data_IF_621170577428
#
_entry.id   IF_621170577428
#
_cell.length_a   1.000
_cell.length_b   1.000
_cell.length_c   1.000
_cell.angle_alpha   90.00
_cell.angle_beta   90.00
_cell.angle_gamma   90.00
#
_symmetry.space_group_name_H-M   'P 1'
#
loop_
_entity.id
_entity.type
_entity.pdbx_description
1 polymer ?
#
# COMPACT_ATOMS: atom_id res chain seq x y z
N UNK A 1 21.10 1.57 -23.41
CA UNK A 1 19.60 1.90 -22.24
C UNK A 1 19.99 3.34 -22.21
N UNK A 2 19.03 3.67 -20.72
CA UNK A 2 19.05 5.16 -20.86
C UNK A 2 20.06 5.59 -19.53
N UNK A 3 20.30 4.44 -18.47
CA UNK A 3 21.69 5.11 -17.86
C UNK A 3 22.80 4.64 -18.61
N UNK A 4 23.42 3.84 -19.36
CA UNK A 4 24.44 3.80 -20.37
C UNK A 4 24.29 5.49 -21.29
N UNK A 5 23.31 5.88 -21.50
CA UNK A 5 23.18 7.41 -22.22
C UNK A 5 24.12 8.18 -21.59
N UNK A 6 22.77 8.45 -20.32
CA UNK A 6 23.39 9.67 -19.29
C UNK A 6 24.47 9.49 -18.46
N UNK A 7 24.96 8.11 -18.19
CA UNK A 7 26.37 8.72 -17.70
C UNK A 7 27.31 9.01 -18.30
N UNK A 8 27.17 8.98 -19.80
CA UNK A 8 28.41 9.99 -20.34
C UNK A 8 27.85 11.33 -20.27
N UNK A 9 27.38 11.85 -19.90
CA UNK A 9 27.19 13.44 -19.96
C UNK A 9 26.90 13.59 -18.03
N UNK A 10 26.67 12.47 -17.46
CA UNK A 10 26.70 12.80 -15.98
C UNK A 10 27.49 11.50 -15.19
N UNK A 11 28.79 12.13 -14.89
CA UNK A 11 30.05 11.27 -15.30
C UNK A 11 29.92 10.49 -13.12
N UNK A 12 29.23 11.39 -12.26
CA UNK A 12 29.02 10.97 -11.20
C UNK A 12 28.34 10.29 -10.30
N UNK A 13 28.21 9.79 -9.17
CA UNK A 13 27.36 9.18 -8.81
C UNK A 13 25.61 8.81 -9.07
N UNK A 14 25.44 7.49 -9.31
CA UNK A 14 24.10 7.40 -9.59
C UNK A 14 23.37 6.62 -8.36
N UNK A 15 22.10 7.34 -8.14
CA UNK A 15 21.52 6.67 -7.12
C UNK A 15 19.81 6.66 -7.38
N UNK A 16 19.64 4.71 -7.58
CA UNK A 16 17.85 4.81 -7.64
C UNK A 16 17.23 5.00 -6.31
N UNK A 17 16.12 5.76 -6.78
CA UNK A 17 14.74 6.01 -5.30
C UNK A 17 13.32 5.38 -6.26
N UNK A 18 12.86 5.57 -5.63
CA UNK A 18 11.01 5.14 -5.91
C UNK A 18 10.36 4.86 -4.50
N UNK A 19 8.85 5.14 -5.01
CA UNK A 19 8.37 5.41 -4.18
C UNK A 19 6.70 4.44 -3.90
N UNK A 20 6.70 3.81 -3.05
CA UNK A 20 5.63 2.64 -3.05
C UNK A 20 6.27 1.37 -4.54
N UNK A 21 5.41 1.39 -5.27
CA UNK A 21 5.49 0.87 -6.83
C UNK A 21 6.67 1.03 -7.03
N UNK A 22 7.33 2.27 -7.02
CA UNK A 22 9.06 2.51 -6.99
C UNK A 22 9.64 2.52 -6.30
N UNK A 23 9.01 2.23 -5.27
CA UNK A 23 10.03 1.03 -4.37
C UNK A 23 10.47 0.19 -4.48
N UNK A 24 9.19 -0.72 -5.19
CA UNK A 24 9.72 -2.07 -5.70
C UNK A 24 10.34 -2.12 -7.10
N UNK A 25 10.22 -1.03 -8.15
CA UNK A 25 10.61 -0.80 -8.72
C UNK A 25 12.73 -1.06 -8.28
N UNK A 26 12.73 0.05 -7.29
CA UNK A 26 14.36 -0.07 -6.88
C UNK A 26 14.49 -0.80 -6.78
N UNK A 27 14.07 -1.66 -5.80
CA UNK A 27 14.19 -3.30 -5.21
C UNK A 27 14.50 -4.17 -6.69
N UNK A 28 13.92 -4.02 -7.25
CA UNK A 28 13.80 -4.78 -8.55
C UNK A 28 15.25 -5.14 -9.45
N UNK A 29 15.16 -3.28 -9.57
CA UNK A 29 16.40 -2.80 -10.48
C UNK A 29 17.63 -3.07 -10.07
N UNK A 30 17.76 -2.50 -8.59
CA UNK A 30 18.55 -3.49 -7.72
C UNK A 30 19.36 -4.48 -7.91
N UNK A 31 18.29 -5.77 -7.51
CA UNK A 31 17.96 -6.95 -7.48
C UNK A 31 18.96 -7.79 -9.04
N UNK A 32 18.61 -7.10 -10.20
CA UNK A 32 18.61 -7.34 -11.38
C UNK A 32 20.14 -6.68 -12.19
N UNK A 33 20.59 -5.55 -11.95
CA UNK A 33 21.23 -4.51 -11.83
C UNK A 33 22.48 -4.14 -10.85
N UNK A 34 22.90 -5.36 -10.68
CA UNK A 34 23.63 -4.63 -8.81
C UNK A 34 24.63 -3.94 -8.78
N UNK A 35 25.28 -3.75 -10.15
CA UNK A 35 26.75 -2.58 -10.60
C UNK A 35 25.93 -1.10 -10.88
N UNK A 36 24.79 -1.17 -11.50
CA UNK A 36 24.57 -0.11 -12.21
C UNK A 36 24.07 1.55 -11.47
N UNK A 37 23.92 1.64 -10.17
CA UNK A 37 24.13 2.61 -8.73
C UNK A 37 25.08 2.14 -8.18
N UNK A 38 25.32 3.29 -7.16
CA UNK A 38 26.38 3.53 -6.15
C UNK A 38 25.18 2.98 -4.86
N UNK A 39 24.15 3.57 -4.93
CA UNK A 39 23.33 3.18 -3.34
C UNK A 39 21.38 3.57 -4.24
N UNK A 40 20.85 2.87 -3.49
CA UNK A 40 19.46 2.78 -3.76
C UNK A 40 18.49 3.26 -2.74
N UNK A 41 17.49 3.75 -2.58
CA UNK A 41 16.79 4.36 -1.48
C UNK A 41 15.26 3.90 -1.44
N UNK A 42 15.03 3.11 -1.44
CA UNK A 42 13.42 2.71 -2.14
C UNK A 42 12.53 3.34 -0.48
N UNK A 43 11.57 4.07 -0.90
CA UNK A 43 10.40 4.33 0.39
C UNK A 43 9.30 3.48 -0.07
N UNK A 44 9.22 3.38 1.08
CA UNK A 44 7.05 2.46 1.18
C UNK A 44 7.25 1.47 0.57
N UNK A 45 8.27 0.80 -0.16
CA UNK A 45 8.26 -0.44 -1.12
C UNK A 45 7.75 -1.62 -0.44
N UNK A 46 6.84 -2.32 -0.51
CA UNK A 46 6.73 -3.12 -0.02
C UNK A 46 7.48 -4.79 -0.96
N UNK A 47 7.37 -5.98 -0.48
CA UNK A 47 7.69 -6.65 -0.83
C UNK A 47 6.73 -8.26 -0.54
N UNK A 48 5.56 -8.19 -0.86
CA UNK A 48 4.53 -9.12 -0.93
C UNK A 48 4.85 -10.27 -1.61
N UNK A 49 5.03 -11.33 -0.94
CA UNK A 49 5.18 -12.73 -1.23
C UNK A 49 3.64 -14.05 -1.73
N UNK A 50 2.66 -12.83 -1.93
CA UNK A 50 1.53 -13.28 -2.71
C UNK A 50 0.39 -12.13 -3.05
N UNK A 51 -0.83 -12.60 -3.62
CA UNK A 51 -1.38 -11.97 -3.80
C UNK A 51 -2.61 -11.76 -2.19
N UNK A 52 -3.09 -11.12 -1.66
CA UNK A 52 -3.61 -11.32 -0.15
C UNK A 52 -2.37 -11.71 0.85
N UNK A 53 -1.42 -11.10 1.19
CA UNK A 53 -0.15 -11.61 1.34
C UNK A 53 -0.53 -11.40 3.00
N UNK A 54 -1.22 -12.24 3.88
CA UNK A 54 -1.39 -12.80 4.90
C UNK A 54 -0.95 -11.98 6.11
N UNK A 55 0.07 -10.66 5.52
CA UNK A 55 0.55 -9.39 7.20
C UNK A 55 0.02 -8.58 7.29
N UNK A 56 -1.07 -8.34 6.34
CA UNK A 56 -1.23 -7.08 6.45
C UNK A 56 -2.67 -6.96 7.49
N UNK A 57 -3.46 -8.12 7.51
CA UNK A 57 -4.60 -7.81 8.86
C UNK A 57 -4.03 -8.26 10.45
N UNK A 58 -3.27 -9.10 10.30
CA UNK A 58 -2.45 -8.98 11.42
C UNK A 58 -1.60 -7.59 12.20
N UNK A 59 -1.31 -6.80 10.80
CA UNK A 59 -0.99 -5.78 11.09
C UNK A 59 -2.32 -4.47 11.56
N UNK A 60 -2.72 -4.33 10.96
CA UNK A 60 -4.12 -3.67 11.13
C UNK A 60 -4.51 -3.78 12.69
N UNK A 61 -4.85 -5.48 13.27
CA UNK A 61 -5.22 -5.57 14.13
C UNK A 61 -4.40 -5.24 15.57
N UNK A 62 -2.69 -4.53 15.05
CA UNK A 62 -2.27 -4.01 15.86
C UNK A 62 -1.60 -2.42 15.95
N UNK A 63 -1.69 -1.93 14.59
CA UNK A 63 -1.46 -0.18 14.01
C UNK A 63 -2.26 0.35 15.40
N UNK A 64 -1.47 1.39 15.53
CA UNK A 64 -1.71 2.45 16.12
C UNK A 64 -2.41 1.77 17.90
N UNK A 65 -3.36 2.52 18.37
CA UNK A 65 -3.89 2.41 19.97
C UNK A 65 -4.67 1.45 19.77
N UNK A 66 -5.23 1.17 20.71
CA UNK A 66 -6.63 0.24 20.98
C UNK A 66 -7.32 0.98 20.50
N UNK A 67 -7.47 2.28 21.35
CA UNK A 67 -9.26 2.95 21.00
C UNK A 67 -8.80 3.61 19.67
N UNK A 68 -8.14 3.83 18.64
CA UNK A 68 -7.59 4.22 17.58
C UNK A 68 -9.09 2.98 16.73
N UNK A 69 -8.06 2.03 17.01
CA UNK A 69 -8.83 0.17 15.72
C UNK A 69 -9.63 0.51 16.22
N UNK A 70 -10.37 0.47 17.60
CA UNK A 70 -11.81 0.40 18.00
C UNK A 70 -12.82 1.49 17.02
N UNK A 71 -12.55 3.03 17.17
CA UNK A 71 -12.98 4.29 16.29
C UNK A 71 -13.26 3.67 15.26
N UNK A 72 -12.33 3.20 14.45
CA UNK A 72 -11.95 3.17 13.09
C UNK A 72 -13.25 1.72 12.55
N UNK A 73 -13.47 0.70 13.50
CA UNK A 73 -14.08 -0.33 13.47
C UNK A 73 -15.41 -0.39 13.71
N UNK A 74 -15.86 0.89 14.73
CA UNK A 74 -17.01 1.38 15.50
C UNK A 74 -17.39 1.81 14.31
N UNK A 75 -16.61 3.20 13.44
CA UNK A 75 -17.00 3.74 12.20
C UNK A 75 -17.59 2.64 10.65
N UNK A 76 -16.93 1.79 10.77
CA UNK A 76 -17.19 0.58 9.69
C UNK A 76 -18.53 0.20 9.84
N UNK A 77 -18.68 -0.55 11.13
CA UNK A 77 -19.77 -0.64 11.59
C UNK A 77 -21.06 -0.04 11.52
N UNK A 78 -21.41 1.29 11.49
CA UNK A 78 -21.82 2.23 11.88
C UNK A 78 -22.35 2.57 10.19
N UNK A 79 -21.58 2.99 9.38
CA UNK A 79 -21.57 2.73 7.90
C UNK A 79 -22.41 1.47 7.27
N UNK A 80 -22.08 0.02 7.91
CA UNK A 80 -22.63 -1.18 7.40
C UNK A 80 -24.41 -1.28 7.89
N UNK A 81 -24.32 -0.78 9.08
CA UNK A 81 -26.14 -0.85 10.06
C UNK A 81 -26.45 -0.07 8.98
N UNK A 82 -26.08 1.48 8.85
CA UNK A 82 -27.13 2.28 7.81
C UNK A 82 -26.92 1.91 6.34
N UNK A 83 -26.73 1.00 6.11
CA UNK A 83 -26.84 0.57 4.17
C UNK A 83 -27.48 0.84 3.72
N UNK A 84 -28.87 0.60 4.30
CA UNK A 84 -30.13 1.25 3.44
C UNK A 84 -29.91 2.69 3.11
N UNK A 85 -29.64 3.55 3.85
CA UNK A 85 -29.50 5.07 3.68
C UNK A 85 -28.36 5.30 3.29
N UNK A 86 -27.16 4.35 2.90
CA UNK A 86 -25.61 5.18 2.45
C UNK A 86 -26.00 4.32 0.51
N UNK A 87 -26.87 3.49 0.61
CA UNK A 87 -26.90 3.15 -1.19
C UNK A 87 -27.48 4.01 -1.77
N UNK A 88 -28.52 4.97 -1.86
CA UNK A 88 -28.81 6.01 -2.72
C UNK A 88 -27.58 7.67 -3.04
N UNK A 89 -27.36 7.65 -2.16
CA UNK A 89 -26.19 8.48 -1.84
C UNK A 89 -24.98 7.97 -2.66
N UNK A 90 -24.54 6.45 -2.75
CA UNK A 90 -23.04 6.06 -3.39
C UNK A 90 -23.98 5.89 -4.92
N UNK A 91 -24.95 5.42 -5.09
CA UNK A 91 -25.68 5.52 -6.44
C UNK A 91 -25.57 6.65 -7.08
N UNK A 92 -25.76 7.96 -6.36
CA UNK A 92 -25.78 9.89 -6.79
C UNK A 92 -24.39 9.90 -7.28
N UNK A 93 -23.51 9.84 -6.23
CA UNK A 93 -22.46 10.06 -6.23
C UNK A 93 -21.29 8.94 -7.60
N UNK A 94 -21.40 8.14 -7.54
CA UNK A 94 -21.26 7.00 -8.73
C UNK A 94 -21.54 7.40 -9.83
N UNK A 95 -22.75 7.84 -10.64
CA UNK A 95 -23.49 8.60 -11.83
C UNK A 95 -22.50 9.59 -12.28
N UNK A 96 -23.09 11.03 -10.78
CA UNK A 96 -22.53 12.01 -10.71
C UNK A 96 -20.59 12.20 -11.20
N UNK A 97 -19.78 11.02 -11.17
CA UNK A 97 -18.21 10.65 -11.54
C UNK A 97 -18.45 10.21 -12.60
N UNK A 98 -19.42 9.38 -13.35
CA UNK A 98 -19.67 8.51 -13.82
C UNK A 98 -18.69 7.47 -13.76
N UNK A 99 -18.77 6.56 -12.63
CA UNK A 99 -17.90 5.57 -12.46
C UNK A 99 -18.80 4.05 -12.75
N UNK A 100 -18.09 3.33 -13.22
CA UNK A 100 -18.71 2.07 -14.00
C UNK A 100 -18.14 0.48 -13.12
N UNK A 101 -19.00 -0.53 -12.26
CA UNK A 101 -18.56 -1.68 -11.86
C UNK A 101 -19.15 -2.77 -12.51
N UNK A 102 -18.20 -3.75 -12.15
CA UNK A 102 -18.57 -5.33 -12.71
C UNK A 102 -19.56 -6.10 -11.23
N UNK A 103 -19.77 -5.27 -10.11
CA UNK A 103 -20.31 -5.89 -9.43
C UNK A 103 -21.27 -4.84 -8.50
N UNK A 104 -22.70 -5.44 -8.50
CA UNK A 104 -23.72 -4.39 -7.77
C UNK A 104 -23.76 -3.57 -6.85
N UNK A 105 -23.98 -2.32 -6.53
CA UNK A 105 -23.67 -1.36 -5.60
C UNK A 105 -23.61 -1.81 -3.94
N UNK A 106 -24.16 -3.12 -3.61
CA UNK A 106 -24.32 -3.18 -2.55
C UNK A 106 -22.84 -3.90 -1.83
N UNK A 107 -22.50 -4.82 -3.00
CA UNK A 107 -21.06 -4.74 -2.80
C UNK A 107 -19.77 -3.78 -3.11
N UNK A 108 -20.25 -2.83 -3.77
CA UNK A 108 -19.35 -1.48 -3.92
C UNK A 108 -19.24 -0.75 -2.60
N UNK A 109 -20.34 -0.85 -2.05
CA UNK A 109 -20.22 -0.03 -0.75
C UNK A 109 -19.30 -1.18 0.37
N UNK A 110 -19.41 -2.77 0.54
CA UNK A 110 -18.71 -3.48 1.41
C UNK A 110 -17.40 -3.42 1.08
N UNK A 111 -16.71 -3.27 -0.12
CA UNK A 111 -15.37 -3.01 -0.60
C UNK A 111 -14.98 -1.60 0.23
N UNK A 112 -15.51 -0.41 -0.32
CA UNK A 112 -15.49 0.78 0.48
C UNK A 112 -15.25 0.88 1.73
N UNK A 113 -16.16 0.34 2.94
CA UNK A 113 -15.98 -0.04 4.08
C UNK A 113 -14.84 -1.07 4.62
N UNK A 114 -14.83 -2.08 3.53
CA UNK A 114 -13.45 -3.04 3.76
C UNK A 114 -12.54 -2.00 3.38
N UNK A 115 -11.88 -1.27 2.37
CA UNK A 115 -10.66 -0.74 2.54
C UNK A 115 -10.51 0.27 3.64
N UNK A 116 -11.75 0.93 4.28
CA UNK A 116 -11.65 1.99 4.97
C UNK A 116 -10.09 1.87 5.93
N UNK A 117 -10.29 0.92 6.89
CA UNK A 117 -8.97 0.79 7.28
C UNK A 117 -7.85 1.13 6.92
N UNK A 118 -7.52 -0.08 6.07
CA UNK A 118 -6.64 0.44 4.89
C UNK A 118 -5.75 1.74 4.37
N UNK A 119 -6.88 2.27 4.24
CA UNK A 119 -6.57 3.68 3.70
C UNK A 119 -6.54 4.38 4.48
N UNK A 120 -6.86 4.98 5.68
CA UNK A 120 -6.80 5.79 6.71
C UNK A 120 -5.53 5.65 7.17
N UNK A 121 -4.99 4.39 7.43
CA UNK A 121 -3.86 4.35 8.48
C UNK A 121 -3.01 4.72 7.36
N UNK A 122 -2.60 4.15 6.15
CA UNK A 122 -1.82 3.96 4.41
C UNK A 122 -1.52 6.06 4.41
N UNK A 123 -2.75 6.66 4.31
CA UNK A 123 -2.81 7.95 4.38
C UNK A 123 -2.11 9.06 5.50
N UNK A 124 -2.18 8.08 6.56
CA UNK A 124 -1.78 8.89 7.77
C UNK A 124 -3.38 9.69 8.18
N UNK A 125 -4.52 9.89 8.03
CA UNK A 125 -5.61 10.49 8.57
C UNK A 125 -6.05 10.32 9.68
N UNK A 126 -6.15 11.32 10.31
CA UNK A 126 -6.15 11.25 12.19
C UNK A 126 -7.47 11.26 12.08
N UNK A 127 -7.38 10.03 13.17
CA UNK A 127 -8.72 8.96 13.81
C UNK A 127 -9.84 10.30 14.44
N UNK A 128 -9.36 11.34 14.53
CA UNK A 128 -9.90 12.35 15.67
C UNK A 128 -10.97 13.06 14.21
N UNK A 129 -10.44 12.72 13.05
CA UNK A 129 -11.39 13.22 12.05
C UNK A 129 -12.94 12.35 11.93
N UNK A 130 -13.11 10.97 12.06
CA UNK A 130 -13.91 10.19 12.20
C UNK A 130 -15.31 10.77 12.94
N UNK A 131 -16.06 11.22 11.86
CA UNK A 131 -17.38 11.18 12.51
C UNK A 131 -18.22 10.94 13.52
N UNK A 132 -18.96 11.30 14.87
CA UNK A 132 -19.42 10.78 15.64
C UNK A 132 -20.56 9.73 15.39
N UNK A 133 -20.79 8.78 16.23
CA UNK A 133 -22.12 7.69 15.57
C UNK A 133 -23.18 8.21 15.63
N UNK A 134 -23.61 9.46 16.17
CA UNK A 134 -24.80 10.18 16.04
C UNK A 134 -24.92 11.30 14.74
N UNK A 135 -23.40 11.40 14.35
CA UNK A 135 -23.74 12.04 13.03
C UNK A 135 -25.00 11.22 12.09
N UNK A 136 -25.41 12.33 11.23
CA UNK A 136 -26.42 11.89 10.24
C UNK A 136 -25.70 10.68 8.80
N UNK A 137 -26.36 10.72 8.34
CA UNK A 137 -25.91 9.87 7.04
C UNK A 137 -25.41 10.56 5.95
N UNK A 138 -25.41 11.49 5.96
CA UNK A 138 -24.53 12.49 4.93
C UNK A 138 -23.19 12.54 5.12
N UNK A 139 -23.02 12.95 6.37
CA UNK A 139 -21.69 13.08 6.85
C UNK A 139 -21.01 11.76 7.62
N UNK A 140 -21.43 11.11 7.70
CA UNK A 140 -20.76 9.34 7.59
C UNK A 140 -20.61 9.35 6.15
N UNK A 141 -21.28 9.55 5.32
CA UNK A 141 -21.15 8.83 3.65
C UNK A 141 -19.94 9.79 2.97
N UNK A 142 -19.90 11.26 3.50
CA UNK A 142 -18.88 12.10 2.92
C UNK A 142 -17.73 11.79 3.73
N UNK A 143 -17.44 11.56 4.87
CA UNK A 143 -15.98 10.99 5.16
C UNK A 143 -15.71 9.50 5.08
N UNK A 144 -16.65 8.85 4.57
CA UNK A 144 -16.43 7.11 3.98
C UNK A 144 -15.66 7.27 2.54
N UNK A 145 -16.34 8.33 1.38
CA UNK A 145 -15.67 8.52 0.27
C UNK A 145 -14.65 9.66 -0.17
N UNK A 146 -14.18 10.16 1.06
CA UNK A 146 -13.22 10.85 1.45
C UNK A 146 -12.27 9.91 1.49
N UNK A 147 -12.17 9.02 2.36
CA UNK A 147 -11.10 8.27 2.64
C UNK A 147 -10.97 6.86 1.86
N UNK A 148 -12.16 5.93 1.73
CA UNK A 148 -12.27 4.75 0.89
C UNK A 148 -12.90 4.79 -0.25
N UNK A 149 -13.23 6.05 -1.25
CA UNK A 149 -14.41 6.11 -2.12
C UNK A 149 -14.04 4.98 -3.34
N UNK A 150 -15.42 4.84 -3.78
CA UNK A 150 -15.79 3.92 -5.19
C UNK A 150 -14.88 3.95 -5.81
N UNK A 151 -14.02 4.89 -6.51
CA UNK A 151 -13.25 5.31 -7.42
C UNK A 151 -12.31 4.14 -7.35
N UNK A 152 -11.52 3.83 -6.49
CA UNK A 152 -10.86 3.07 -6.43
C UNK A 152 -11.06 1.43 -7.02
N UNK A 153 -12.27 1.15 -7.10
CA UNK A 153 -12.76 -0.53 -7.57
C UNK A 153 -13.18 -0.29 -8.88
N UNK A 154 -13.38 0.85 -9.46
CA UNK A 154 -14.00 1.34 -10.52
C UNK A 154 -13.60 0.58 -11.82
N UNK A 155 -14.10 0.04 -13.05
CA UNK A 155 -13.48 -0.39 -14.24
C UNK A 155 -12.91 0.49 -14.71
N UNK A 156 -12.88 1.70 -15.39
CA UNK A 156 -12.36 2.84 -15.95
C UNK A 156 -11.11 3.58 -14.64
N UNK A 157 -10.87 2.60 -13.61
CA UNK A 157 -9.82 3.53 -13.32
C UNK A 157 -8.46 3.70 -13.60
N UNK A 158 -7.65 4.54 -13.58
CA UNK A 158 -6.28 4.73 -13.98
C UNK A 158 -4.95 3.76 -14.02
N UNK A 159 -5.47 2.97 -13.04
CA UNK A 159 -4.25 2.42 -12.72
C UNK A 159 -4.33 1.01 -12.47
N UNK A 160 -5.17 0.32 -13.80
CA UNK A 160 -5.47 -0.93 -14.44
C UNK A 160 -4.19 -1.76 -14.69
N UNK A 161 -3.44 -1.44 -15.53
CA UNK A 161 -1.56 -1.55 -15.23
C UNK A 161 -1.00 -1.79 -14.21
N UNK A 162 -1.26 -1.40 -13.02
CA UNK A 162 -0.93 -1.69 -11.54
C UNK A 162 -1.15 -3.11 -10.90
N UNK A 163 -2.70 -3.31 -11.32
CA UNK A 163 -3.51 -4.40 -10.78
C UNK A 163 -3.30 -5.34 -11.37
N UNK A 164 -3.19 -5.69 -12.75
CA UNK A 164 -2.46 -6.95 -13.72
C UNK A 164 -1.55 -7.16 -13.16
N UNK A 165 -0.18 -6.16 -12.94
CA UNK A 165 0.83 -6.88 -12.11
C UNK A 165 1.52 -7.08 -10.85
N UNK A 166 0.43 -6.32 -10.10
CA UNK A 166 0.23 -6.72 -8.71
C UNK A 166 -0.30 -8.44 -8.57
N UNK A 167 -1.77 -8.54 -9.38
CA UNK A 167 -1.98 -9.92 -9.70
C UNK A 167 -1.07 -10.96 -10.12
N UNK A 168 -0.06 -10.64 -10.84
CA UNK A 168 1.00 -11.82 -11.79
C UNK A 168 1.71 -12.04 -11.11
N UNK A 169 2.44 -10.71 -10.26
CA UNK A 169 3.85 -10.57 -9.86
C UNK A 169 4.24 -9.78 -8.81
N UNK A 170 3.54 -8.66 -8.19
CA UNK A 170 3.98 -8.16 -7.23
C UNK A 170 3.50 -8.01 -5.86
N UNK A 171 2.29 -9.13 -5.71
CA UNK A 171 1.27 -9.27 -4.69
C UNK A 171 0.98 -7.63 -3.83
N UNK A 172 -0.06 -8.51 -3.31
CA UNK A 172 -1.36 -7.58 -2.91
C UNK A 172 -1.73 -7.97 -1.56
N UNK A 173 -2.62 -6.86 -0.96
CA UNK A 173 -3.41 -7.31 0.89
C UNK A 173 -4.75 -8.21 0.06
N UNK A 174 -5.58 -8.56 1.06
CA UNK A 174 -6.67 -9.46 1.61
C UNK A 174 -7.47 -8.18 2.42
N UNK A 175 -8.66 -8.37 2.65
CA UNK A 175 -9.40 -8.17 3.76
C UNK A 175 -10.08 -8.89 4.74
N UNK A 176 -10.65 -8.74 5.69
CA UNK A 176 -10.72 -9.31 6.63
C UNK A 176 -12.44 -9.54 6.66
N UNK A 177 -12.93 -10.07 6.08
CA UNK A 177 -14.49 -9.77 6.40
C UNK A 177 -15.34 -9.90 8.03
N UNK A 178 -14.82 -10.98 8.98
CA UNK A 178 -15.39 -11.48 10.26
C UNK A 178 -15.76 -10.19 10.77
N UNK A 179 -14.89 -9.18 11.21
CA UNK A 179 -16.01 -7.90 11.78
C UNK A 179 -17.00 -8.00 11.60
N UNK A 180 -17.31 -7.63 10.24
CA UNK A 180 -18.04 -7.50 9.40
C UNK A 180 -19.34 -7.95 9.19
N UNK A 181 -19.13 -9.56 9.40
CA UNK A 181 -19.59 -10.43 8.21
C UNK A 181 -21.40 -10.43 8.49
N UNK A 182 -21.88 -10.05 9.48
CA UNK A 182 -23.58 -9.58 10.06
C UNK A 182 -24.05 -8.53 9.02
N UNK A 183 -23.04 -7.82 8.65
CA UNK A 183 -24.34 -6.72 7.65
C UNK A 183 -23.77 -6.36 6.41
N UNK A 184 -22.12 -7.46 5.80
CA UNK A 184 -21.64 -7.65 4.99
C UNK A 184 -23.12 -8.13 3.93
N UNK A 185 -22.89 -7.58 2.35
CA UNK A 185 -23.67 -8.58 1.34
C UNK A 185 -22.81 -9.45 0.59
N UNK A 186 -21.36 -9.34 0.85
CA UNK A 186 -20.48 -10.44 0.30
C UNK A 186 -19.98 -11.23 1.72
N UNK A 187 -20.00 -12.88 1.36
CA UNK A 187 -19.48 -13.40 1.86
C UNK A 187 -17.95 -13.87 2.38
N UNK A 188 -17.05 -13.42 1.57
CA UNK A 188 -15.97 -13.69 1.20
C UNK A 188 -15.29 -12.48 0.17
N UNK A 189 -14.41 -12.00 0.45
CA UNK A 189 -13.09 -10.85 0.16
C UNK A 189 -12.20 -11.75 -0.93
N UNK A 190 -12.11 -13.18 -0.31
CA UNK A 190 -11.20 -13.56 -1.15
C UNK A 190 -11.42 -13.62 -2.64
N UNK A 191 -9.51 -13.19 -3.60
CA UNK A 191 -9.65 -13.20 -4.79
C UNK A 191 -10.49 -12.13 -5.26
N UNK A 192 -10.40 -11.06 -4.22
CA UNK A 192 -11.69 -9.25 -4.81
C UNK A 192 -10.60 -9.46 -5.98
N UNK A 193 -9.08 -9.00 -5.76
CA UNK A 193 -8.26 -8.15 -6.74
C UNK A 193 -8.49 -8.68 -8.04
N UNK A 194 -8.74 -9.97 -8.57
CA UNK A 194 -8.68 -10.61 -9.59
C UNK A 194 -10.30 -10.77 -10.19
N UNK A 195 -11.09 -10.62 -9.24
CA UNK A 195 -12.72 -10.68 -9.16
C UNK A 195 -12.95 -9.29 -10.45
N UNK A 196 -12.18 -8.09 -9.46
CA UNK A 196 -13.20 -6.62 -9.61
C UNK A 196 -12.29 -5.35 -10.01
N UNK A 197 -11.18 -5.69 -9.90
CA UNK A 197 -9.85 -4.83 -10.40
C UNK A 197 -9.05 -4.98 -11.33
N UNK A 198 -8.99 -6.25 -12.22
CA UNK A 198 -8.47 -6.70 -13.79
C UNK A 198 -9.67 -6.64 -14.72
N UNK A 199 -9.51 -5.73 -15.61
CA UNK A 199 -10.13 -6.25 -17.14
C UNK A 199 -10.71 -7.31 -16.96
N UNK A 200 -11.88 -7.64 -17.69
CA UNK A 200 -12.96 -8.99 -17.60
C UNK A 200 -11.73 -9.80 -18.90
N UNK A 201 -11.41 -9.29 -19.41
CA UNK A 201 -10.83 -10.37 -20.09
C UNK A 201 -9.77 -11.08 -19.69
N UNK A 202 -9.36 -10.43 -18.73
CA UNK A 202 -8.11 -11.44 -17.69
C UNK A 202 -8.19 -12.06 -16.58
N UNK A 203 -10.18 -11.67 -15.78
CA UNK A 203 -10.70 -12.37 -15.01
C UNK A 203 -10.29 -13.51 -15.09
N UNK A 204 -10.02 -15.05 -13.65
CA UNK A 204 -9.84 -15.79 -13.87
C UNK A 204 -8.24 -16.54 -15.11
N UNK A 205 -7.90 -15.60 -15.31
CA UNK A 205 -6.88 -16.03 -16.36
C UNK A 205 -5.05 -15.69 -15.83
N UNK A 206 -5.06 -15.11 -14.67
CA UNK A 206 -4.21 -14.53 -13.88
C UNK A 206 -3.98 -14.99 -13.07
N UNK A 207 -2.55 -16.16 -13.35
CA UNK A 207 -1.81 -16.62 -11.51
C UNK A 207 -0.74 -15.66 -11.41
N UNK A 208 -0.75 -15.62 -9.70
CA UNK A 208 0.67 -15.45 -9.54
C UNK A 208 1.73 -15.73 -9.42
N UNK A 209 2.70 -15.03 -9.36
CA UNK A 209 4.46 -15.98 -10.10
C UNK A 209 5.04 -15.25 -8.73
N UNK A 210 5.75 -15.83 -8.02
CA UNK A 210 6.45 -15.60 -6.63
C UNK A 210 8.24 -15.10 -7.69
N UNK A 211 8.32 -15.45 -8.56
CA UNK A 211 9.69 -15.39 -8.79
C UNK A 211 10.14 -13.49 -8.96
N UNK A 212 9.14 -12.82 -8.30
CA UNK A 212 10.04 -11.34 -8.53
C UNK A 212 10.05 -10.82 -7.07
N UNK A 213 9.22 -11.70 -5.85
CA UNK A 213 9.89 -11.90 -4.30
C UNK A 213 10.71 -12.88 -4.42
N UNK A 214 10.97 -13.91 -5.30
CA UNK A 214 12.35 -14.63 -4.67
C UNK A 214 13.59 -13.79 -4.81
N UNK A 215 13.46 -13.49 -6.48
CA UNK A 215 14.90 -12.57 -6.91
C UNK A 215 15.14 -11.48 -6.36
N UNK A 216 14.08 -11.17 -5.71
CA UNK A 216 14.70 -9.56 -4.28
C UNK A 216 14.89 -10.48 -2.78
N UNK A 217 14.25 -10.92 -2.43
CA UNK A 217 14.59 -12.07 -1.02
C UNK A 217 15.94 -12.75 -0.80
N UNK A 218 16.12 -12.90 -2.01
CA UNK A 218 17.54 -13.84 -2.59
C UNK A 218 18.59 -12.59 -2.47
N UNK A 219 18.11 -11.60 -3.30
CA UNK A 219 19.11 -10.84 -3.50
C UNK A 219 19.74 -10.38 -2.29
N UNK A 220 18.55 -9.54 -1.49
CA UNK A 220 19.32 -8.98 -0.88
C UNK A 220 19.96 -10.01 1.11
N UNK A 221 19.06 -11.26 0.54
CA UNK A 221 19.17 -12.29 2.20
C UNK A 221 21.42 -12.34 1.65
N UNK A 222 21.48 -12.68 0.67
CA UNK A 222 22.77 -13.48 -0.14
C UNK A 222 24.54 -11.94 -0.17
N UNK A 223 23.48 -11.19 -0.57
CA UNK A 223 24.60 -9.78 -0.84
C UNK A 223 24.08 -8.91 0.29
N UNK A 224 25.29 -8.04 0.46
CA UNK A 224 25.12 -6.84 1.20
C UNK A 224 24.69 -5.58 0.54
N UNK A 225 24.17 -5.35 -0.01
CA UNK A 225 24.20 -4.03 -1.46
C UNK A 225 23.86 -2.60 -0.20
N UNK A 226 24.79 -1.25 -0.93
CA UNK A 226 24.50 -0.22 -0.06
C UNK A 226 22.78 0.22 -0.28
N UNK A 227 22.11 -0.04 0.50
CA UNK A 227 20.93 0.64 0.44
C UNK A 227 19.87 0.63 1.75
N UNK A 228 19.10 1.91 1.55
CA UNK A 228 18.36 2.39 2.57
C UNK A 228 16.81 2.04 2.42
N UNK A 229 16.30 1.22 3.08
CA UNK A 229 14.69 1.14 3.32
C UNK A 229 13.97 2.20 4.14
N UNK A 230 13.20 2.71 3.72
CA UNK A 230 12.29 3.81 4.44
C UNK A 230 10.99 3.42 4.57
N UNK A 231 10.35 3.19 5.58
CA UNK A 231 8.80 2.93 6.02
C UNK A 231 8.46 3.74 7.18
N UNK A 232 7.20 3.50 7.16
CA UNK A 232 6.23 4.72 8.33
C UNK A 232 5.46 3.36 9.18
N UNK A 233 5.65 3.50 10.57
CA UNK A 233 5.45 2.54 11.20
C UNK A 233 3.62 2.71 11.43
N UNK A 234 2.92 3.40 11.17
CA UNK A 234 1.70 3.06 10.96
C UNK A 234 1.26 2.62 9.33
N UNK A 235 2.03 2.46 8.56
CA UNK A 235 1.46 2.45 6.99
C UNK A 235 1.47 0.76 7.07
N UNK A 236 0.00 0.56 6.72
CA UNK A 236 -0.29 -0.96 6.40
C UNK A 236 0.69 -1.46 5.06
N UNK A 237 1.23 -1.16 4.00
CA UNK A 237 2.35 -1.66 3.47
C UNK A 237 3.73 -1.97 4.26
N UNK A 238 3.73 -1.96 5.41
CA UNK A 238 5.16 -1.70 6.48
C UNK A 238 5.06 -3.32 7.02
N UNK A 239 3.84 -3.33 6.75
CA UNK A 239 3.45 -5.08 7.01
C UNK A 239 4.16 -6.17 6.26
N UNK A 240 4.72 -5.78 4.98
CA UNK A 240 5.35 -6.53 3.62
C UNK A 240 6.69 -5.79 3.55
N UNK A 241 7.54 -4.92 4.74
CA UNK A 241 8.69 -4.66 4.26
C UNK A 241 9.18 -5.68 4.16
N UNK A 242 10.70 -5.22 3.68
CA UNK A 242 11.91 -6.02 3.40
C UNK A 242 12.53 -6.74 4.88
N UNK A 243 13.06 -7.90 4.92
CA UNK A 243 13.30 -8.64 6.41
C UNK A 243 14.92 -7.77 6.86
N UNK A 244 14.60 -7.72 8.00
CA UNK A 244 16.14 -7.52 8.72
C UNK A 244 16.98 -8.76 8.51
N UNK A 245 17.72 -8.71 7.31
CA UNK A 245 18.69 -10.01 7.78
C UNK A 245 20.18 -9.65 8.54
N UNK A 246 20.85 -10.85 9.35
CA UNK A 246 21.55 -10.66 9.96
C UNK A 246 22.55 -9.97 9.33
N UNK A 247 23.59 -9.84 10.29
CA UNK A 247 24.85 -9.56 9.81
C UNK A 247 25.27 -8.59 8.31
N UNK A 248 24.24 -8.00 8.09
CA UNK A 248 24.70 -6.84 7.23
C UNK A 248 24.64 -5.46 7.40
N UNK A 249 25.82 -4.55 6.75
CA UNK A 249 26.36 -3.45 7.35
C UNK A 249 25.79 -2.42 6.45
N UNK A 250 25.17 -2.60 5.33
CA UNK A 250 25.00 -1.44 4.33
C UNK A 250 24.03 -1.71 3.66
N UNK A 251 22.64 -2.37 4.21
CA UNK A 251 21.27 -2.87 4.67
C UNK A 251 20.57 -1.87 5.62
N UNK A 252 20.30 -0.87 5.75
CA UNK A 252 19.87 0.08 6.58
C UNK A 252 18.17 0.19 6.65
N UNK A 253 17.31 -0.33 7.60
CA UNK A 253 16.00 -0.09 7.37
C UNK A 253 15.70 0.69 8.57
N UNK A 254 14.61 2.17 7.82
CA UNK A 254 14.38 2.89 9.25
C UNK A 254 12.88 3.25 9.16
N UNK A 255 12.21 3.11 10.17
CA UNK A 255 11.34 3.19 10.24
C UNK A 255 10.45 4.22 10.91
N UNK A 256 9.67 5.45 10.40
CA UNK A 256 9.26 6.61 10.64
C UNK A 256 8.15 6.62 11.89
N UNK A 257 8.82 7.22 13.51
CA UNK A 257 7.50 6.60 13.96
C UNK A 257 6.54 7.29 13.95
N UNK A 258 5.01 6.98 14.08
CA UNK A 258 3.93 7.22 13.20
C UNK A 258 3.44 8.21 12.24
N UNK A 259 4.68 7.60 11.25
CA UNK A 259 5.05 7.72 9.33
C UNK A 259 4.00 6.82 8.76
N UNK A 260 3.56 7.34 7.81
CA UNK A 260 2.28 7.01 7.07
C UNK A 260 3.18 6.78 5.83
N UNK A 261 2.32 6.45 5.01
CA UNK A 261 3.03 6.01 3.16
C UNK A 261 3.41 7.10 2.80
N UNK A 262 3.95 7.88 3.67
CA UNK A 262 4.31 9.61 3.30
C UNK A 262 5.26 9.42 4.00
N UNK A 263 5.84 8.55 4.53
CA UNK A 263 7.41 8.47 5.27
C UNK A 263 8.57 8.85 4.53
N UNK A 264 9.32 9.73 4.38
CA UNK A 264 10.17 10.55 3.55
C UNK A 264 11.72 10.67 4.39
N UNK A 265 12.50 11.03 4.35
CA UNK A 265 13.55 11.42 4.84
C UNK A 265 13.38 13.00 5.27
N UNK A 266 13.05 13.85 4.10
CA UNK A 266 12.81 15.43 4.87
C UNK A 266 11.95 15.11 6.12
N UNK A 267 10.90 14.11 6.11
CA UNK A 267 10.18 14.36 7.18
C UNK A 267 10.41 13.30 8.70
N UNK A 268 11.27 12.60 8.42
CA UNK A 268 11.88 12.34 9.36
C UNK A 268 12.42 12.79 10.96
N UNK A 269 12.50 12.04 11.89
CA UNK A 269 12.65 12.78 12.98
C UNK A 269 14.28 13.14 13.13
N UNK A 270 14.41 14.14 13.34
CA UNK A 270 16.19 14.68 13.11
C UNK A 270 17.32 14.06 13.16
N UNK A 271 17.31 13.25 14.14
CA UNK A 271 18.74 12.19 15.01
C UNK A 271 18.49 11.12 13.77
N UNK A 272 17.07 11.07 13.30
CA UNK A 272 16.68 9.31 11.86
C UNK A 272 17.41 10.25 10.86
N UNK A 273 17.22 11.52 10.27
CA UNK A 273 17.44 12.11 9.49
C UNK A 273 18.85 12.22 9.09
N UNK A 274 19.85 12.80 10.23
CA UNK A 274 20.83 12.96 10.30
C UNK A 274 21.91 11.87 9.86
N UNK A 275 21.28 10.74 10.68
CA UNK A 275 22.16 9.16 10.33
C UNK A 275 21.69 9.06 8.76
N UNK A 276 20.96 8.94 8.50
CA UNK A 276 20.80 8.50 7.08
C UNK A 276 21.47 9.24 5.62
N UNK A 277 21.37 10.72 6.28
CA UNK A 277 22.33 11.59 5.46
C UNK A 277 23.59 11.43 5.27
N UNK A 278 23.99 11.10 6.60
CA UNK A 278 25.94 11.00 7.09
C UNK A 278 25.81 9.50 6.24
N UNK A 279 25.15 8.57 6.11
CA UNK A 279 25.40 7.11 5.60
C UNK A 279 25.40 7.84 4.13
N UNK A 280 24.63 8.23 3.72
CA UNK A 280 24.57 9.34 2.03
C UNK A 280 25.58 9.44 1.66
N UNK A 281 26.14 10.17 2.51
CA UNK A 281 27.49 11.46 2.13
C UNK A 281 28.71 10.55 2.48
N UNK A 282 29.10 9.09 3.30
CA UNK A 282 29.73 8.54 2.92
C UNK A 282 29.69 7.93 2.18
N UNK A 283 28.95 7.12 1.25
CA UNK A 283 28.84 6.33 0.33
C UNK A 283 29.34 7.26 -1.27
N UNK A 284 28.54 8.35 -0.83
CA UNK A 284 28.94 9.44 -2.00
C UNK A 284 30.55 9.79 -2.23
N UNK A 285 31.05 9.95 -1.40
CA UNK A 285 32.57 9.98 -0.67
C UNK A 285 33.75 8.69 -1.38
N UNK A 286 32.89 7.43 -1.35
CA UNK A 286 33.69 6.39 -1.77
C UNK A 286 33.85 5.98 -3.63
#
# INVERSE_FOLDING_TARGET
NVRNTFKQIYPGKWISTGISKGGQTTMLYRAFFPDDVDFSVPYVGPLCKGVEDGRHEPFLRKVGTKAERERIQDFQLEVLKRKSDMLPLLESYCKNKNLTFRIPMPEVLDYCVLEYSFALWQWGTSVSTIPSKSADDQALFDHLMEISGPDYFAENQPNISFFVQAARELGYYGYDVKPFKKYLTIDSAHGYLNRIMLPEELVGKVDFRPALYHKIYNFLKDNDPKMIFIYGEIDPWSAAMVPAFKGKKNEQIYIQPRGSHRARIGNMPEDMKERILTQMNKWLAE
#
